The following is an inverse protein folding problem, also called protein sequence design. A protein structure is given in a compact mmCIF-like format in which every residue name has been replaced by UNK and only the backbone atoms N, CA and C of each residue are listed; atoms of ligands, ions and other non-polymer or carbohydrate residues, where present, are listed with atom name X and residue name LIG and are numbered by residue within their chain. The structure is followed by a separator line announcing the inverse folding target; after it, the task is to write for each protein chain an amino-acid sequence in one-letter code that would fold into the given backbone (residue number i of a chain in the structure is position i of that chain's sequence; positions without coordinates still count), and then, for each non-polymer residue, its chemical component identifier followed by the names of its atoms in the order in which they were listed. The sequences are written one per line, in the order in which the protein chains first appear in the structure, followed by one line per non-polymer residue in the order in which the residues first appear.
data_IF_849175682637
#
_entry.id   IF_849175682637
#
_cell.length_a   1.000
_cell.length_b   1.000
_cell.length_c   1.000
_cell.angle_alpha   90.00
_cell.angle_beta   90.00
_cell.angle_gamma   90.00
#
_symmetry.space_group_name_H-M   'P 1'
#
loop_
_entity.id
_entity.type
_entity.pdbx_description
1 polymer ?
#
# COMPACT_ATOMS: atom_id res chain seq x y z
N UNK A 1 -26.50 21.45 -1.10
CA UNK A 1 -25.51 22.59 -1.84
C UNK A 1 -24.49 21.37 -1.81
N UNK A 2 -23.54 21.03 -2.31
CA UNK A 2 -22.58 20.13 -2.01
C UNK A 2 -22.53 19.14 -3.03
N UNK A 3 -21.22 18.02 -2.87
CA UNK A 3 -20.90 16.97 -4.25
C UNK A 3 -21.44 15.74 -3.16
N UNK A 4 -22.31 14.80 -3.96
CA UNK A 4 -22.65 13.47 -3.21
C UNK A 4 -21.71 12.66 -2.79
N UNK A 5 -21.91 11.61 -1.99
CA UNK A 5 -20.86 10.81 -1.45
C UNK A 5 -20.00 10.11 -2.29
N UNK A 6 -20.52 9.96 -3.49
CA UNK A 6 -20.02 9.14 -4.74
C UNK A 6 -19.03 10.06 -5.49
N UNK A 7 -19.59 11.80 -5.71
CA UNK A 7 -18.72 12.33 -5.84
C UNK A 7 -17.36 12.86 -5.30
N UNK A 8 -18.11 13.07 -4.02
CA UNK A 8 -16.56 13.40 -2.83
C UNK A 8 -15.94 12.27 -3.19
N UNK A 9 -16.05 11.04 -3.17
CA UNK A 9 -15.15 9.80 -3.11
C UNK A 9 -14.23 10.03 -4.82
N UNK A 10 -14.78 9.99 -5.66
CA UNK A 10 -14.51 10.28 -7.01
C UNK A 10 -13.53 11.51 -7.58
N UNK A 11 -13.90 12.60 -6.93
CA UNK A 11 -12.66 13.91 -6.35
C UNK A 11 -11.25 13.52 -5.83
N UNK A 12 -11.10 12.59 -4.60
CA UNK A 12 -10.87 11.95 -3.99
C UNK A 12 -9.72 11.03 -5.23
N UNK A 13 -10.38 10.47 -5.69
CA UNK A 13 -9.72 9.70 -7.05
C UNK A 13 -9.11 9.91 -7.84
N UNK A 14 -9.93 11.55 -8.28
CA UNK A 14 -9.47 12.64 -9.32
C UNK A 14 -8.04 12.90 -9.05
N UNK A 15 -7.96 13.78 -7.76
CA UNK A 15 -6.68 14.36 -6.83
C UNK A 15 -5.50 13.57 -6.75
N UNK A 16 -6.11 12.38 -6.91
CA UNK A 16 -5.15 11.14 -6.92
C UNK A 16 -4.18 10.94 -8.14
N UNK A 17 -4.99 11.31 -9.53
CA UNK A 17 -4.60 10.92 -10.78
C UNK A 17 -4.03 12.53 -11.27
N UNK A 18 -4.08 13.56 -10.75
CA UNK A 18 -3.50 14.86 -10.67
C UNK A 18 -1.87 14.81 -11.12
N UNK A 19 -1.60 15.10 -12.23
CA UNK A 19 0.11 15.01 -12.79
C UNK A 19 0.23 16.70 -12.77
N UNK A 20 0.75 17.06 -11.61
CA UNK A 20 1.11 18.57 -11.41
C UNK A 20 2.42 18.78 -10.98
N UNK A 21 3.68 19.15 -11.72
CA UNK A 21 4.72 19.78 -10.87
C UNK A 21 4.64 20.41 -9.99
N UNK A 22 3.90 21.18 -9.26
CA UNK A 22 3.44 21.83 -7.67
C UNK A 22 3.48 20.90 -6.46
N UNK A 23 4.36 21.02 -5.46
CA UNK A 23 3.74 20.47 -4.35
C UNK A 23 2.54 21.28 -3.70
N UNK A 24 1.73 20.19 -3.47
CA UNK A 24 0.60 20.15 -2.70
C UNK A 24 0.22 19.08 -1.99
N UNK A 25 -1.25 19.06 -0.87
CA UNK A 25 -1.33 18.34 0.00
C UNK A 25 -2.80 18.23 0.10
N UNK A 26 -3.12 17.57 0.90
CA UNK A 26 -4.68 17.40 1.18
C UNK A 26 -5.35 17.42 2.80
N UNK A 27 -5.79 18.39 3.45
CA UNK A 27 -6.67 18.17 4.52
C UNK A 27 -7.60 18.02 4.04
N UNK A 28 -8.31 16.61 4.70
CA UNK A 28 -9.86 16.77 4.76
C UNK A 28 -10.09 16.80 6.41
N UNK A 29 -10.65 17.57 6.71
CA UNK A 29 -11.17 18.23 7.87
C UNK A 29 -12.65 18.40 7.86
N UNK A 30 -13.38 17.86 9.26
CA UNK A 30 -14.71 17.42 9.74
C UNK A 30 -15.19 17.05 10.64
N UNK A 31 -15.95 17.11 11.48
CA UNK A 31 -16.56 15.88 12.78
C UNK A 31 -17.07 15.06 11.65
N UNK A 32 -16.72 14.16 13.02
CA UNK A 32 -17.80 12.79 12.54
C UNK A 32 -19.10 13.15 13.48
N UNK A 33 -19.42 12.22 14.12
CA UNK A 33 -20.87 12.14 14.37
C UNK A 33 -20.77 13.31 15.96
N UNK A 34 -21.92 14.38 15.50
CA UNK A 34 -22.33 15.19 17.01
C UNK A 34 -22.92 14.44 18.08
N UNK A 35 -23.33 13.38 17.69
CA UNK A 35 -24.42 12.53 18.67
C UNK A 35 -23.90 11.39 19.37
N UNK A 36 -22.58 11.15 19.71
CA UNK A 36 -22.09 9.55 20.30
C UNK A 36 -22.21 9.72 21.68
N UNK A 37 -22.52 10.74 22.84
CA UNK A 37 -22.92 10.21 24.15
C UNK A 37 -24.32 11.56 23.96
N UNK A 38 -24.80 11.38 25.20
CA UNK A 38 -25.88 11.94 25.77
C UNK A 38 -25.65 13.47 25.88
N UNK A 39 -24.49 13.89 26.41
CA UNK A 39 -23.16 14.86 26.66
C UNK A 39 -23.57 15.87 25.05
N UNK A 40 -24.07 14.99 24.12
CA UNK A 40 -23.58 15.96 23.15
C UNK A 40 -23.95 17.03 22.79
N UNK A 41 -23.38 17.98 21.87
CA UNK A 41 -24.15 18.98 21.92
C UNK A 41 -25.24 19.35 20.55
N UNK A 42 -25.57 18.17 19.96
CA UNK A 42 -26.58 17.83 18.75
C UNK A 42 -27.21 16.74 19.36
N UNK A 43 -27.99 16.84 20.55
CA UNK A 43 -28.18 15.55 21.69
C UNK A 43 -28.03 13.70 20.79
N UNK A 44 -28.46 13.25 21.62
CA UNK A 44 -27.83 11.77 21.60
C UNK A 44 -28.34 10.93 20.62
N UNK A 45 -27.85 10.59 19.52
CA UNK A 45 -28.52 9.53 18.68
C UNK A 45 -27.80 7.92 18.93
N UNK A 46 -28.93 6.94 18.94
CA UNK A 46 -28.09 5.30 18.86
C UNK A 46 -27.51 5.04 16.88
N UNK A 47 -27.04 6.12 16.56
CA UNK A 47 -26.52 6.03 15.08
C UNK A 47 -25.17 6.79 15.30
N UNK A 48 -25.16 7.62 16.13
CA UNK A 48 -24.01 8.38 16.24
C UNK A 48 -22.49 7.58 15.93
N UNK A 49 -22.46 6.45 17.44
CA UNK A 49 -21.49 4.97 17.55
C UNK A 49 -21.26 4.65 16.63
N UNK A 50 -22.03 4.32 15.67
CA UNK A 50 -21.83 3.03 14.93
C UNK A 50 -21.43 3.94 13.60
N UNK A 51 -21.70 4.82 13.15
CA UNK A 51 -21.36 5.84 11.97
C UNK A 51 -19.91 6.08 12.13
N UNK A 52 -19.54 6.63 13.67
CA UNK A 52 -18.04 6.75 13.76
C UNK A 52 -17.31 5.21 13.42
N UNK A 53 -17.72 4.00 13.91
CA UNK A 53 -16.94 2.68 13.77
C UNK A 53 -17.04 2.56 12.45
N UNK A 54 -17.83 2.94 11.23
CA UNK A 54 -17.85 2.70 9.79
C UNK A 54 -16.80 3.57 9.18
N UNK A 55 -16.87 4.93 9.42
CA UNK A 55 -16.16 5.76 9.09
C UNK A 55 -14.35 5.26 9.75
N UNK A 56 -14.21 5.20 10.86
CA UNK A 56 -12.60 4.47 11.34
C UNK A 56 -12.25 3.06 10.82
N UNK A 57 -13.35 2.24 10.71
CA UNK A 57 -12.94 0.74 10.19
C UNK A 57 -12.86 0.97 8.79
N UNK A 58 -13.73 2.03 7.99
CA UNK A 58 -13.23 2.73 6.35
C UNK A 58 -11.61 2.72 6.35
N UNK A 59 -11.23 3.86 7.13
CA UNK A 59 -9.83 4.39 7.35
C UNK A 59 -8.74 3.49 7.42
N UNK A 60 -9.27 1.93 8.53
CA UNK A 60 -8.30 1.00 9.03
C UNK A 60 -8.50 -0.04 7.23
N UNK A 61 -9.14 -0.06 6.74
CA UNK A 61 -9.40 -1.07 5.54
C UNK A 61 -8.95 -0.83 4.26
N UNK A 62 -8.91 1.11 4.38
CA UNK A 62 -8.71 1.33 3.51
C UNK A 62 -9.62 0.92 2.03
N UNK A 63 -11.38 1.48 2.55
CA UNK A 63 -12.09 1.29 1.81
C UNK A 63 -13.77 2.06 2.02
N UNK A 64 -14.27 2.28 1.11
CA UNK A 64 -15.36 3.24 1.28
C UNK A 64 -16.78 2.79 0.63
N UNK A 65 -16.62 1.34 0.68
CA UNK A 65 -18.08 0.81 0.29
C UNK A 65 -19.13 0.99 1.37
N UNK A 66 -18.87 0.52 2.99
CA UNK A 66 -19.63 0.80 3.54
C UNK A 66 -20.55 2.47 3.90
N UNK A 67 -19.35 3.33 3.53
CA UNK A 67 -19.97 4.71 3.63
C UNK A 67 -20.35 5.47 2.53
N UNK A 68 -20.58 5.10 1.21
CA UNK A 68 -21.44 4.95 -0.05
C UNK A 68 -22.41 4.17 0.19
N UNK A 69 -22.59 2.55 1.02
CA UNK A 69 -23.52 2.33 1.21
C UNK A 69 -24.63 3.28 2.36
N UNK A 70 -24.33 4.40 3.33
CA UNK A 70 -24.87 4.59 4.03
C UNK A 70 -26.27 5.33 3.37
N UNK A 71 -27.45 5.05 4.14
CA UNK A 71 -28.75 5.58 3.50
C UNK A 71 -28.88 7.18 3.97
N UNK A 72 -29.61 8.11 3.29
CA UNK A 72 -29.76 9.44 4.31
C UNK A 72 -30.24 9.57 5.60
N UNK A 73 -30.60 8.73 6.03
CA UNK A 73 -31.11 8.76 7.17
C UNK A 73 -30.27 8.11 8.46
N UNK A 74 -29.54 7.33 8.18
CA UNK A 74 -28.32 7.14 8.67
C UNK A 74 -27.22 8.47 9.08
N UNK A 75 -27.37 9.00 7.92
CA UNK A 75 -26.60 10.09 7.69
C UNK A 75 -26.81 11.32 9.01
N UNK A 76 -27.88 11.45 8.35
CA UNK A 76 -29.17 12.69 9.29
C UNK A 76 -29.24 12.49 10.74
N UNK A 77 -29.18 10.96 10.88
CA UNK A 77 -29.10 10.52 11.80
C UNK A 77 -27.93 10.98 13.37
N UNK A 78 -26.94 10.41 12.01
CA UNK A 78 -25.31 11.15 12.86
C UNK A 78 -25.50 11.92 13.32
N UNK A 79 -26.02 12.67 12.75
CA UNK A 79 -25.73 14.75 12.52
C UNK A 79 -24.41 14.98 12.66
N UNK A 80 -23.80 14.22 11.23
CA UNK A 80 -22.61 15.01 10.98
C UNK A 80 -21.87 16.32 10.12
N UNK A 81 -20.53 16.19 9.85
CA UNK A 81 -20.25 16.87 8.82
C UNK A 81 -18.99 16.33 7.79
N UNK A 82 -18.49 15.52 8.19
CA UNK A 82 -17.37 15.16 7.99
C UNK A 82 -17.08 14.14 6.98
N UNK A 83 -18.73 13.61 6.51
CA UNK A 83 -18.59 12.66 6.01
C UNK A 83 -18.43 12.70 4.05
N UNK A 84 -17.90 13.89 3.33
CA UNK A 84 -17.77 13.97 1.96
C UNK A 84 -16.28 14.25 2.07
N UNK A 85 -15.53 14.98 3.57
CA UNK A 85 -14.14 14.81 3.31
C UNK A 85 -13.65 13.50 4.15
N UNK A 86 -14.43 12.62 4.44
CA UNK A 86 -13.48 11.49 5.00
C UNK A 86 -13.62 10.39 3.03
N UNK A 87 -14.60 10.48 2.41
CA UNK A 87 -14.73 10.29 1.18
C UNK A 87 -14.18 10.77 0.60
N UNK A 88 -13.43 11.93 0.29
CA UNK A 88 -12.30 12.69 -0.70
C UNK A 88 -11.28 12.28 -0.17
N UNK A 89 -10.63 11.69 1.38
CA UNK A 89 -9.90 11.33 2.18
C UNK A 89 -9.45 10.02 1.48
N UNK A 90 -10.55 8.63 1.22
CA UNK A 90 -10.60 7.36 0.79
C UNK A 90 -10.58 7.43 -0.69
N UNK A 91 -10.74 8.29 -1.10
CA UNK A 91 -10.59 8.36 -2.65
C UNK A 91 -9.32 8.59 -3.11
N UNK A 92 -8.67 9.11 -2.18
CA UNK A 92 -7.15 10.41 -2.71
C UNK A 92 -6.56 8.36 -2.04
N UNK A 93 -6.65 7.80 -1.38
CA UNK A 93 -6.13 6.75 -0.70
C UNK A 93 -6.37 5.61 -1.53
N UNK A 94 -7.57 5.32 -2.13
CA UNK A 94 -7.71 4.19 -3.00
C UNK A 94 -6.33 2.24 -2.69
N UNK A 95 -5.35 3.30 -3.92
CA UNK A 95 -4.49 2.51 -4.04
C UNK A 95 -3.43 2.66 -3.36
N UNK A 96 -3.22 3.37 -2.25
CA UNK A 96 -2.34 3.58 -2.01
C UNK A 96 -2.15 3.45 -0.26
N UNK A 97 -3.12 2.93 -0.18
CA UNK A 97 -3.47 2.71 1.47
C UNK A 97 -3.99 4.18 2.36
N UNK A 98 -4.32 3.87 3.50
CA UNK A 98 -4.72 4.85 4.64
C UNK A 98 -4.19 4.45 6.10
N UNK A 99 -3.90 4.99 6.99
CA UNK A 99 -3.94 4.66 7.94
C UNK A 99 -4.52 5.52 8.94
N UNK A 100 -5.34 4.87 9.39
CA UNK A 100 -5.66 5.81 11.09
C UNK A 100 -4.99 5.93 12.53
N UNK A 101 -5.05 6.82 12.84
CA UNK A 101 -3.78 7.09 13.86
C UNK A 101 -4.47 7.34 15.13
N UNK A 102 -6.00 7.99 15.25
CA UNK A 102 -6.16 7.70 16.44
C UNK A 102 -7.73 8.15 16.33
N UNK A 103 -8.53 7.63 17.16
CA UNK A 103 -10.17 8.33 17.00
C UNK A 103 -10.59 8.47 18.88
N UNK A 104 -11.05 9.35 19.09
CA UNK A 104 -12.04 9.97 20.59
C UNK A 104 -13.42 10.55 20.17
N UNK A 105 -14.01 10.50 21.27
CA UNK A 105 -15.20 11.29 21.33
C UNK A 105 -15.54 11.84 22.92
N UNK A 106 -14.41 13.26 23.14
CA UNK A 106 -14.54 13.50 24.49
C UNK A 106 -15.37 14.44 24.56
N UNK A 107 -16.16 15.28 23.83
CA UNK A 107 -17.31 16.06 23.97
C UNK A 107 -18.80 15.15 23.29
N UNK A 108 -18.99 13.70 23.41
CA UNK A 108 -19.76 13.27 22.30
C UNK A 108 -20.35 13.68 21.26
N UNK A 109 -18.75 14.43 20.38
CA UNK A 109 -18.52 14.13 19.13
C UNK A 109 -17.25 13.69 18.70
N UNK A 110 -17.64 13.02 17.47
CA UNK A 110 -16.56 11.85 17.38
C UNK A 110 -15.40 13.11 16.27
N UNK A 111 -13.97 12.43 16.47
CA UNK A 111 -12.75 13.19 16.06
C UNK A 111 -12.13 11.86 15.26
N UNK A 112 -11.54 11.76 14.15
CA UNK A 112 -10.66 10.77 14.04
C UNK A 112 -9.67 11.60 13.29
N UNK A 113 -8.44 11.24 13.40
CA UNK A 113 -7.36 11.49 12.83
C UNK A 113 -6.69 10.48 11.95
N UNK A 114 -6.35 10.56 10.93
CA UNK A 114 -5.26 9.46 9.60
C UNK A 114 -5.04 10.14 8.74
N UNK A 115 -3.93 9.71 7.88
CA UNK A 115 -3.11 10.16 7.13
C UNK A 115 -3.16 9.29 5.46
N UNK A 116 -3.03 9.59 4.73
CA UNK A 116 -2.78 8.73 3.22
C UNK A 116 -1.46 8.76 2.96
N UNK A 117 -0.44 7.78 2.82
CA UNK A 117 1.32 8.31 2.47
C UNK A 117 0.88 8.15 0.81
N UNK A 118 1.12 9.31 0.10
CA UNK A 118 0.16 8.80 -1.43
C UNK A 118 1.14 8.11 -2.11
N UNK A 119 2.77 8.42 -2.17
CA UNK A 119 3.68 7.71 -2.97
C UNK A 119 4.96 7.13 -2.07
N UNK A 120 5.03 7.65 -0.96
CA UNK A 120 6.70 7.76 0.01
C UNK A 120 7.36 6.30 -0.73
N UNK A 121 7.09 5.16 -0.48
CA UNK A 121 7.85 4.10 -1.31
C UNK A 121 8.07 4.32 -2.74
N UNK A 122 7.33 4.41 -3.79
CA UNK A 122 7.69 4.28 -5.23
C UNK A 122 8.61 5.96 -5.41
N UNK A 123 7.94 6.90 -5.06
CA UNK A 123 8.74 7.97 -4.80
C UNK A 123 10.27 7.67 -4.17
N UNK A 124 10.56 7.46 -3.49
CA UNK A 124 12.24 7.20 -2.88
C UNK A 124 12.50 6.18 -3.90
N UNK A 125 11.65 4.71 -4.27
CA UNK A 125 12.61 4.44 -5.03
C UNK A 125 13.27 5.25 -6.67
N UNK A 126 11.91 5.85 -6.77
CA UNK A 126 12.54 7.02 -8.19
C UNK A 126 13.37 7.83 -8.13
N UNK A 127 13.71 8.42 -6.66
CA UNK A 127 14.38 9.42 -6.27
C UNK A 127 15.90 9.09 -6.22
N UNK A 128 15.93 7.42 -5.78
CA UNK A 128 17.21 6.65 -5.75
C UNK A 128 17.90 6.61 -6.53
N UNK A 129 16.79 5.80 -7.84
CA UNK A 129 17.45 5.77 -8.95
C UNK A 129 17.94 6.81 -10.02
N UNK A 130 17.11 7.82 -9.86
CA UNK A 130 17.81 9.42 -10.50
C UNK A 130 18.78 9.57 -10.29
N UNK A 131 18.99 10.08 -8.82
CA UNK A 131 20.69 10.26 -8.21
C UNK A 131 21.59 9.05 -8.53
N UNK A 132 21.15 7.85 -8.63
CA UNK A 132 22.58 7.55 -9.48
C UNK A 132 22.73 7.49 -10.58
N UNK A 133 21.93 7.95 -11.67
CA UNK A 133 22.54 8.82 -12.73
C UNK A 133 23.17 9.92 -12.59
N UNK A 134 23.00 10.70 -11.44
CA UNK A 134 23.37 11.81 -11.15
C UNK A 134 24.86 11.89 -10.44
N UNK A 135 25.18 10.79 -10.20
CA UNK A 135 26.69 9.59 -9.62
C UNK A 135 27.29 10.56 -8.41
N UNK A 136 26.15 11.04 -7.44
CA UNK A 136 26.60 10.97 -6.33
C UNK A 136 26.61 10.40 -5.45
N UNK A 137 27.70 9.67 -5.10
CA UNK A 137 28.56 8.60 -4.29
C UNK A 137 27.54 8.81 -2.82
N UNK A 138 27.25 7.51 -2.04
CA UNK A 138 26.37 7.98 -1.16
C UNK A 138 25.08 8.66 -0.81
N UNK A 139 24.59 8.81 -2.27
CA UNK A 139 23.06 8.85 -2.60
C UNK A 139 21.50 8.48 -1.49
N UNK A 140 22.04 7.20 -1.65
CA UNK A 140 20.87 6.52 -1.51
C UNK A 140 20.67 6.08 0.10
N UNK A 141 21.52 6.48 0.98
CA UNK A 141 21.61 6.22 2.64
C UNK A 141 21.19 7.53 2.85
N UNK A 142 21.26 8.60 2.49
CA UNK A 142 21.01 9.88 2.59
C UNK A 142 19.49 10.36 2.24
N UNK A 143 18.80 9.53 0.89
CA UNK A 143 17.79 9.47 0.49
C UNK A 143 17.32 8.62 0.95
N UNK A 144 17.20 7.41 1.96
CA UNK A 144 16.49 6.52 2.87
C UNK A 144 16.27 7.53 4.03
N UNK A 145 17.13 8.36 4.46
CA UNK A 145 17.05 9.01 6.21
C UNK A 145 15.69 10.20 5.62
N UNK A 146 16.30 10.65 4.42
CA UNK A 146 15.05 11.51 4.10
C UNK A 146 13.95 11.49 3.99
N UNK A 147 13.82 10.45 3.94
CA UNK A 147 12.06 9.24 3.77
C UNK A 147 11.67 9.12 4.71
N UNK A 148 12.71 8.84 5.71
CA UNK A 148 12.31 8.33 7.06
C UNK A 148 11.55 9.28 8.32
N UNK A 149 10.97 10.82 7.52
CA UNK A 149 9.76 11.60 7.67
C UNK A 149 8.11 10.55 7.66
N UNK A 150 8.10 9.48 6.85
CA UNK A 150 7.46 8.77 6.58
C UNK A 150 7.18 7.44 7.65
N UNK A 151 6.58 7.48 8.53
CA UNK A 151 6.38 6.34 9.85
C UNK A 151 6.27 4.83 9.11
N UNK A 152 5.88 4.62 7.75
CA UNK A 152 5.57 3.14 7.41
C UNK A 152 6.65 2.91 7.03
N UNK A 153 7.92 3.75 6.38
CA UNK A 153 9.06 3.75 5.65
C UNK A 153 10.48 3.26 7.16
N UNK A 154 10.30 3.58 8.15
CA UNK A 154 10.73 3.31 9.44
C UNK A 154 10.86 1.78 9.60
N UNK A 155 10.02 1.12 9.68
CA UNK A 155 9.55 -0.17 10.01
C UNK A 155 10.88 -1.42 9.27
N UNK A 156 11.22 -2.20 9.78
CA UNK A 156 11.80 -3.52 8.84
C UNK A 156 10.80 -4.36 8.18
N UNK A 157 11.04 -4.01 7.23
CA UNK A 157 10.22 -4.81 6.03
C UNK A 157 11.45 -4.98 4.81
N UNK A 158 10.64 -6.51 4.03
CA UNK A 158 11.14 -6.73 2.88
C UNK A 158 10.47 -6.69 1.76
N UNK A 159 10.87 -6.07 0.32
CA UNK A 159 10.56 -5.47 -0.38
C UNK A 159 10.80 -6.06 -1.76
N UNK A 160 9.81 -6.48 -2.73
CA UNK A 160 10.40 -6.32 -4.25
C UNK A 160 9.78 -4.31 -5.05
N UNK A 161 10.84 -4.29 -6.04
CA UNK A 161 10.63 -3.59 -6.78
C UNK A 161 10.45 -3.79 -8.07
N UNK A 162 9.35 -3.37 -8.82
CA UNK A 162 9.05 -3.67 -10.04
C UNK A 162 9.25 -2.47 -10.69
N UNK A 163 9.91 -2.98 -12.36
CA UNK A 163 10.03 -1.27 -13.30
C UNK A 163 9.07 -2.00 -14.33
N UNK A 164 8.26 -1.46 -14.78
CA UNK A 164 7.13 -1.66 -15.68
C UNK A 164 7.82 -0.32 -17.13
N UNK A 165 7.35 -1.01 -18.09
CA UNK A 165 7.74 0.18 -19.82
C UNK A 165 6.38 -0.40 -20.15
N UNK A 166 5.74 0.36 -20.96
CA UNK A 166 4.20 0.43 -21.20
C UNK A 166 3.78 -1.09 -20.73
N UNK A 167 3.24 -1.08 -19.19
CA UNK A 167 2.96 -2.66 -18.91
C UNK A 167 3.42 -3.82 -18.72
N UNK A 168 4.52 -3.79 -19.88
CA UNK A 168 5.99 -4.88 -19.83
C UNK A 168 7.09 -4.70 -18.49
N UNK A 169 7.44 -5.95 -18.24
CA UNK A 169 8.47 -5.61 -16.95
C UNK A 169 9.27 -5.49 -17.49
N UNK A 170 10.28 -4.45 -17.08
CA UNK A 170 11.44 -4.16 -17.06
C UNK A 170 12.88 -4.18 -16.49
N UNK A 171 12.34 -4.91 -14.98
CA UNK A 171 13.37 -5.05 -14.57
C UNK A 171 12.60 -5.17 -12.59
N UNK A 172 13.05 -6.10 -12.10
CA UNK A 172 12.03 -6.51 -10.46
C UNK A 172 12.99 -7.23 -9.92
N UNK A 173 13.59 -6.97 -8.78
CA UNK A 173 14.34 -7.46 -7.26
C UNK A 173 14.13 -6.71 -6.01
N UNK A 174 14.06 -8.07 -5.52
CA UNK A 174 13.62 -7.56 -4.56
C UNK A 174 13.88 -9.00 -3.14
N UNK A 175 13.84 -8.59 -1.78
CA UNK A 175 14.25 -9.59 -0.54
C UNK A 175 12.94 -9.89 -0.44
N UNK A 176 13.00 -11.50 0.52
CA UNK A 176 12.14 -11.85 1.06
C UNK A 176 11.82 -11.73 2.55
N UNK A 177 13.56 -11.76 3.15
CA UNK A 177 13.57 -11.10 4.19
C UNK A 177 14.10 -9.90 4.29
N UNK A 178 13.73 -8.99 5.32
CA UNK A 178 14.42 -7.71 5.63
C UNK A 178 16.23 -7.88 5.83
N UNK A 179 16.87 -7.22 4.84
CA UNK A 179 18.44 -7.03 5.66
C UNK A 179 18.23 -5.89 5.95
N UNK A 180 17.69 -4.98 5.67
CA UNK A 180 17.71 -3.09 5.91
C UNK A 180 17.69 -2.94 7.12
N UNK A 181 18.13 -2.07 8.04
CA UNK A 181 17.56 -2.08 9.72
C UNK A 181 15.54 -0.84 9.36
N UNK A 182 15.45 -0.64 8.18
CA UNK A 182 13.89 -0.12 7.57
C UNK A 182 13.73 -0.36 6.22
N UNK A 183 12.63 -0.57 6.10
CA UNK A 183 12.14 -0.18 4.47
C UNK A 183 12.43 0.49 3.61
N UNK A 184 12.98 2.15 4.25
CA UNK A 184 13.55 3.34 3.12
C UNK A 184 14.86 2.70 3.12
N UNK A 185 15.71 1.76 3.34
CA UNK A 185 16.66 1.65 2.93
C UNK A 185 16.88 0.31 2.12
N UNK A 186 15.96 -0.43 2.62
CA UNK A 186 15.62 -1.99 1.79
C UNK A 186 15.10 -1.46 0.10
N UNK A 187 13.96 -0.32 0.22
CA UNK A 187 13.92 0.19 -0.84
C UNK A 187 14.88 0.68 -1.89
N UNK A 188 15.52 1.81 -1.16
CA UNK A 188 16.81 1.95 -1.31
C UNK A 188 17.70 1.06 -2.62
N UNK A 189 18.03 -0.04 -1.80
CA UNK A 189 18.77 -1.14 -2.31
C UNK A 189 18.57 -1.73 -3.72
N UNK A 190 16.77 -2.37 -3.28
CA UNK A 190 16.60 -2.97 -4.24
C UNK A 190 16.05 -2.26 -5.56
N UNK A 191 15.79 -0.50 -5.23
CA UNK A 191 15.37 0.02 -6.80
C UNK A 191 16.44 0.27 -7.29
N UNK A 192 17.94 -0.01 -6.82
CA UNK A 192 19.30 0.54 -7.67
C UNK A 192 19.49 -1.06 -8.71
N UNK A 193 19.48 -2.05 -7.77
CA UNK A 193 19.49 -3.63 -7.94
C UNK A 193 18.07 -3.77 -9.34
N UNK A 194 16.78 -3.75 -9.08
CA UNK A 194 15.67 -3.34 -10.01
C UNK A 194 16.24 -2.59 -11.77
N UNK A 195 16.70 -1.93 -11.20
CA UNK A 195 16.99 -0.83 -12.31
C UNK A 195 18.19 -1.11 -13.22
N UNK A 196 19.31 -1.75 -12.57
CA UNK A 196 20.80 -1.53 -13.07
C UNK A 196 21.36 -2.97 -12.87
N UNK A 197 20.82 -3.93 -12.15
CA UNK A 197 21.68 -5.06 -11.63
C UNK A 197 20.77 -6.65 -11.65
N UNK A 198 19.28 -5.94 -12.11
CA UNK A 198 18.51 -7.34 -12.96
C UNK A 198 19.22 -8.35 -13.95
N UNK A 199 19.78 -9.19 -13.75
CA UNK A 199 20.30 -10.00 -14.80
C UNK A 199 19.23 -10.53 -16.01
N UNK A 200 18.29 -10.31 -16.21
CA UNK A 200 17.53 -10.40 -17.06
C UNK A 200 17.69 -9.56 -18.19
N UNK A 201 17.94 -7.96 -17.54
CA UNK A 201 17.85 -6.79 -18.44
C UNK A 201 18.74 -5.98 -18.55
N UNK A 202 19.22 -5.55 -19.73
CA UNK A 202 20.24 -4.32 -19.52
C UNK A 202 20.19 -3.39 -18.46
N UNK A 203 21.22 -2.65 -17.95
CA UNK A 203 20.71 -1.31 -17.17
C UNK A 203 19.59 -0.27 -17.64
N UNK A 204 19.23 -0.05 -16.74
CA UNK A 204 18.39 1.46 -17.38
C UNK A 204 19.11 2.53 -17.95
N UNK A 205 18.37 3.03 -18.84
CA UNK A 205 18.86 4.48 -19.17
C UNK A 205 18.50 5.44 -18.54
N UNK A 206 18.88 6.69 -18.78
CA UNK A 206 18.75 8.07 -17.85
C UNK A 206 17.35 8.58 -19.02
N UNK A 207 17.22 8.47 -19.72
CA UNK A 207 15.67 8.49 -20.90
C UNK A 207 14.50 7.63 -20.92
N UNK A 208 15.09 6.34 -19.82
CA UNK A 208 14.08 5.34 -19.85
C UNK A 208 13.68 5.97 -18.61
N UNK A 209 14.11 6.26 -18.12
CA UNK A 209 13.65 6.47 -16.12
C UNK A 209 12.10 7.08 -16.08
N UNK A 210 11.85 8.21 -17.12
CA UNK A 210 10.88 9.06 -17.26
C UNK A 210 9.51 8.01 -17.69
N UNK A 211 9.71 7.06 -18.55
CA UNK A 211 8.64 6.18 -18.98
C UNK A 211 8.63 5.29 -18.61
N UNK A 212 9.26 4.38 -17.49
CA UNK A 212 9.33 2.87 -16.44
C UNK A 212 7.74 3.75 -15.24
N UNK A 213 6.99 2.77 -15.08
CA UNK A 213 6.59 3.01 -13.97
C UNK A 213 6.75 2.10 -12.66
N UNK A 214 7.03 2.86 -11.39
CA UNK A 214 7.96 1.47 -9.93
C UNK A 214 6.34 1.27 -9.64
N UNK A 215 6.52 0.34 -8.84
CA UNK A 215 5.92 -0.15 -8.07
C UNK A 215 6.73 -1.08 -7.19
N UNK A 216 6.17 -0.81 -6.01
CA UNK A 216 6.78 -1.62 -4.33
C UNK A 216 5.79 -2.48 -3.57
N UNK A 217 6.22 -3.56 -3.88
CA UNK A 217 5.79 -4.47 -3.08
C UNK A 217 6.56 -4.80 -1.88
N UNK A 218 5.82 -4.41 -0.78
CA UNK A 218 6.28 -4.55 0.79
C UNK A 218 5.46 -5.92 1.27
N UNK A 219 6.64 -6.54 1.78
CA UNK A 219 6.31 -8.04 2.12
C UNK A 219 5.22 -7.97 4.22
N UNK A 220 4.57 -8.64 4.50
CA UNK A 220 4.52 -8.92 5.66
C UNK A 220 5.54 -9.83 5.73
N UNK A 221 5.95 -10.56 6.82
CA UNK A 221 6.40 -11.50 8.09
C UNK A 221 5.95 -13.17 7.36
N UNK A 222 6.88 -13.89 7.43
CA UNK A 222 6.41 -15.30 6.35
C UNK A 222 5.83 -15.71 7.93
N UNK A 223 4.64 -16.71 7.46
CA UNK A 223 4.22 -17.18 8.86
C UNK A 223 4.67 -19.09 7.77
N UNK A 224 4.92 -19.66 8.23
CA UNK A 224 5.35 -21.28 8.07
C UNK A 224 3.89 -21.79 8.20
N UNK A 225 3.60 -22.87 7.15
CA UNK A 225 2.55 -23.51 6.83
C UNK A 225 2.11 -24.88 7.28
N UNK A 226 1.41 -25.47 8.02
CA UNK A 226 0.87 -26.53 8.59
C UNK A 226 0.06 -27.32 7.02
N UNK A 227 -0.74 -26.87 6.50
CA UNK A 227 -1.55 -26.92 5.08
C UNK A 227 -1.55 -26.75 4.52
N UNK A 228 -2.06 -27.05 3.01
CA UNK A 228 -2.24 -26.04 1.91
C UNK A 228 -3.29 -25.67 1.65
N UNK A 229 -4.03 -25.79 2.60
CA UNK A 229 -5.61 -25.82 2.74
C UNK A 229 -5.45 -24.04 2.91
N UNK A 230 -4.28 -23.03 4.21
CA UNK A 230 -4.13 -22.22 4.81
C UNK A 230 -3.63 -21.96 3.79
N UNK A 231 -3.17 -21.63 1.88
CA UNK A 231 -2.65 -20.85 0.97
C UNK A 231 -4.16 -20.32 0.09
N UNK A 232 -3.99 -19.06 -0.68
CA UNK A 232 -5.31 -18.58 -1.23
C UNK A 232 -4.08 -18.00 -2.63
N UNK A 233 -4.07 -18.08 -3.73
CA UNK A 233 -2.83 -17.42 -4.72
C UNK A 233 -3.12 -16.12 -4.83
N UNK A 234 -4.50 -15.83 -4.33
CA UNK A 234 -4.94 -14.31 -4.84
C UNK A 234 -4.76 -13.54 -3.20
N UNK A 235 -4.27 -13.72 -1.81
CA UNK A 235 -4.09 -13.29 -0.99
C UNK A 235 -2.73 -13.54 -0.25
N UNK A 236 -2.23 -14.77 -0.86
CA UNK A 236 -0.99 -14.85 -0.16
C UNK A 236 0.13 -15.29 -1.22
N UNK A 237 1.69 -15.10 -1.09
CA UNK A 237 2.63 -15.21 -1.85
C UNK A 237 3.35 -16.39 -1.24
N UNK A 238 4.06 -17.14 -1.58
CA UNK A 238 4.81 -18.38 -1.07
C UNK A 238 5.93 -18.36 -1.43
N UNK A 239 6.87 -19.02 -0.26
CA UNK A 239 8.27 -19.72 -0.54
C UNK A 239 8.35 -21.02 0.01
N UNK A 240 9.17 -21.57 -0.54
CA UNK A 240 9.41 -23.14 -0.79
C UNK A 240 10.73 -23.10 -0.49
N UNK A 241 11.09 -24.19 0.58
CA UNK A 241 12.52 -23.80 0.69
C UNK A 241 12.99 -25.27 1.02
N UNK A 242 13.96 -26.05 0.29
CA UNK A 242 14.49 -27.22 0.20
C UNK A 242 15.61 -27.40 0.42
N UNK A 243 16.82 -27.82 1.20
CA UNK A 243 18.14 -28.15 0.99
C UNK A 243 19.17 -27.01 0.90
N UNK A 244 18.63 -25.66 1.34
CA UNK A 244 19.19 -24.43 1.37
C UNK A 244 18.95 -23.81 -0.01
N UNK A 245 18.35 -24.66 -1.23
CA UNK A 245 17.53 -23.84 -2.17
C UNK A 245 16.06 -22.90 -1.90
N UNK A 246 15.56 -22.24 -2.14
CA UNK A 246 14.67 -21.27 -2.05
C UNK A 246 14.07 -20.04 -3.02
N UNK A 247 12.89 -20.37 -3.68
CA UNK A 247 11.67 -20.04 -4.05
C UNK A 247 10.31 -19.32 -3.53
N UNK A 248 10.52 -18.13 -4.24
CA UNK A 248 9.30 -16.69 -4.36
C UNK A 248 8.38 -16.94 -5.34
N UNK A 249 7.39 -16.73 -4.95
CA UNK A 249 6.00 -16.51 -6.05
C UNK A 249 5.11 -15.25 -5.00
N UNK A 250 4.89 -14.30 -5.67
CA UNK A 250 4.03 -13.20 -5.09
C UNK A 250 2.27 -13.84 -5.43
N UNK A 251 1.94 -13.60 -4.55
CA UNK A 251 0.37 -13.11 -4.56
C UNK A 251 -0.53 -12.70 -5.84
N UNK A 252 -1.60 -13.16 -6.42
CA UNK A 252 -2.31 -12.25 -7.13
C UNK A 252 -1.32 -11.83 -8.68
N UNK A 253 -1.06 -13.30 -9.37
CA UNK A 253 -0.17 -13.23 -10.36
C UNK A 253 -1.23 -13.38 -11.41
N UNK A 254 -1.28 -13.09 -12.69
CA UNK A 254 -2.04 -13.26 -13.75
C UNK A 254 -1.63 -14.61 -14.41
N UNK A 255 -2.20 -15.83 -14.36
CA UNK A 255 -2.18 -17.23 -14.67
C UNK A 255 -2.21 -18.03 -13.80
N UNK A 256 -2.45 -17.71 -12.51
CA UNK A 256 -1.57 -18.55 -11.31
C UNK A 256 -2.58 -18.37 -10.35
N UNK A 257 -3.98 -19.51 -11.01
CA UNK A 257 -4.69 -19.98 -9.79
C UNK A 257 -5.35 -20.65 -8.90
N UNK A 258 -4.70 -21.77 -8.77
CA UNK A 258 -4.55 -22.74 -8.01
C UNK A 258 -3.19 -22.64 -7.20
N UNK A 259 -3.35 -23.20 -5.66
CA UNK A 259 -2.20 -23.78 -4.87
C UNK A 259 -0.95 -24.32 -5.27
N UNK A 260 -1.79 -25.08 -5.99
CA UNK A 260 -0.53 -26.03 -6.93
C UNK A 260 0.27 -25.78 -8.09
N UNK A 261 -0.45 -24.53 -8.67
CA UNK A 261 -0.22 -24.25 -9.64
C UNK A 261 1.31 -23.15 -9.05
N UNK A 262 1.03 -22.70 -7.95
CA UNK A 262 1.74 -21.38 -7.13
C UNK A 262 2.97 -21.80 -6.57
N UNK A 263 2.54 -23.27 -5.77
CA UNK A 263 4.11 -24.02 -5.23
C UNK A 263 4.47 -25.08 -6.17
N UNK A 264 4.51 -24.85 -7.21
CA UNK A 264 5.17 -25.64 -8.29
C UNK A 264 6.29 -24.55 -9.48
N UNK A 265 5.52 -23.64 -9.38
CA UNK A 265 6.04 -22.34 -10.05
C UNK A 265 7.37 -21.91 -9.36
N UNK A 266 6.85 -21.59 -7.72
CA UNK A 266 8.08 -20.93 -7.15
C UNK A 266 9.01 -22.18 -6.48
N UNK A 267 8.66 -23.79 -6.61
CA UNK A 267 9.60 -24.49 -6.72
C UNK A 267 10.66 -24.62 -7.86
N UNK A 268 9.98 -24.36 -8.91
CA UNK A 268 10.91 -24.52 -10.05
C UNK A 268 11.62 -23.40 -10.11
N UNK A 269 11.47 -22.22 -9.66
CA UNK A 269 12.64 -21.20 -9.69
C UNK A 269 14.01 -21.60 -8.85
N UNK A 270 14.01 -22.31 -7.96
CA UNK A 270 14.28 -22.37 -6.95
C UNK A 270 15.31 -24.02 -7.72
N UNK A 271 15.19 -24.37 -8.54
CA UNK A 271 15.32 -26.11 -8.67
C UNK A 271 15.05 -26.81 -8.44
N UNK A 272 13.81 -26.71 -7.00
CA UNK A 272 13.33 -28.07 -6.65
C UNK A 272 12.06 -28.67 -7.42
N UNK A 273 12.72 -30.28 -7.55
CA UNK A 273 11.66 -31.09 -8.32
C UNK A 273 10.61 -31.69 -8.06
N UNK A 274 10.90 -31.69 -6.19
CA UNK A 274 9.99 -32.27 -5.16
C UNK A 274 9.57 -31.57 -4.15
N UNK A 275 8.14 -31.38 -3.92
CA UNK A 275 7.63 -30.56 -2.48
C UNK A 275 7.72 -30.89 -0.92
N UNK A 276 8.23 -33.22 -1.19
CA UNK A 276 8.43 -33.58 -0.07
C UNK A 276 9.41 -33.26 0.53
N UNK A 277 9.39 -32.99 2.20
CA UNK A 277 10.48 -32.28 2.62
C UNK A 277 10.36 -30.99 2.68
N UNK A 278 10.08 -29.92 1.96
CA UNK A 278 10.23 -29.10 1.57
C UNK A 278 9.15 -27.93 2.85
N UNK A 279 9.74 -26.50 3.36
CA UNK A 279 9.29 -25.87 3.85
C UNK A 279 8.64 -25.05 3.16
N UNK A 280 7.43 -24.69 3.58
CA UNK A 280 6.56 -23.95 2.82
C UNK A 280 6.19 -22.74 3.77
N UNK A 281 6.22 -21.11 3.24
CA UNK A 281 5.75 -20.34 4.53
C UNK A 281 5.29 -19.40 2.66
N UNK A 282 3.89 -18.71 3.65
CA UNK A 282 2.82 -17.72 3.19
C UNK A 282 3.23 -16.94 3.99
N UNK A 283 2.96 -15.37 3.06
CA UNK A 283 2.78 -14.04 3.48
C UNK A 283 2.10 -13.04 2.89
N UNK A 284 1.68 -12.26 3.34
CA UNK A 284 0.93 -10.93 2.03
C UNK A 284 1.58 -9.75 1.73
N UNK A 285 1.19 -9.51 0.36
CA UNK A 285 1.88 -7.82 -0.02
C UNK A 285 1.00 -6.88 0.19
N UNK A 286 1.51 -5.44 0.51
CA UNK A 286 1.19 -4.53 -0.06
C UNK A 286 1.77 -3.70 -1.06
N UNK A 287 0.99 -4.00 -1.94
CA UNK A 287 1.42 -3.20 -3.42
C UNK A 287 1.31 -1.39 -3.85
N UNK A 288 1.99 -0.85 -3.59
CA UNK A 288 2.19 0.44 -3.90
C UNK A 288 2.88 0.81 -4.99
N UNK A 289 1.57 1.32 -5.59
CA UNK A 289 1.88 1.89 -7.18
C UNK A 289 2.45 3.10 -7.32
N UNK A 290 3.25 3.79 -8.20
CA UNK A 290 3.50 5.33 -8.66
C UNK A 290 2.21 5.76 -9.45
N UNK A 291 1.48 6.78 -9.23
CA UNK A 291 0.88 7.83 -9.95
C UNK A 291 1.23 8.32 -11.10
N UNK A 292 0.28 8.06 -12.15
CA UNK A 292 0.33 9.20 -13.68
C UNK A 292 1.52 8.13 -14.51
N UNK A 293 1.78 7.02 -14.42
CA UNK A 293 2.91 6.26 -15.08
C UNK A 293 2.07 5.22 -15.43
N UNK A 294 1.69 4.62 -16.06
CA UNK A 294 1.24 3.25 -16.98
C UNK A 294 1.44 2.54 -18.09
#
# INVERSE_FOLDING_TARGET
IGLTPEQSYGLGQALAGIEDTASWGLVSSGDLSHRVSPDAPAGYSPAGAPFDKKVTEAFKKNTALELLSLSPREIEDAGECGLRSALIFLGLGKDRGTRLLSYEAPFGVGYAVAYASLHAAPDLARSVISRFFEKEGDSHVKEAERFLRFPELRKKSACFISLKKSGDLRGCIGTIFPRSGSLAMEICENAIAAAFHDPRFPPLSRGELDTVSISVDILSTTEQITGIEELNPSKYGVVVEKNGARGVLLPDLEGVETVEQQLSIAARKAGITTLQGALISRFSVLRVREAGRI
#
